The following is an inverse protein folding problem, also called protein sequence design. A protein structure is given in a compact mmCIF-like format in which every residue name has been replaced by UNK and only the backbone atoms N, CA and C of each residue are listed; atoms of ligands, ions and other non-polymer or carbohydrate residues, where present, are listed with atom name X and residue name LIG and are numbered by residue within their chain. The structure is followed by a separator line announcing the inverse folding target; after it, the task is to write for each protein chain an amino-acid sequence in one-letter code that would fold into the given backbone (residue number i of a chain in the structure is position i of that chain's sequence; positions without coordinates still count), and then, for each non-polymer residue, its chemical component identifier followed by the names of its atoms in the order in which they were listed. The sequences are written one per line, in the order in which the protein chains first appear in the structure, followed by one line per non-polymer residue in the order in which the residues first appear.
data_IF_139929917514
#
_entry.id   IF_139929917514
#
_cell.length_a   1.000
_cell.length_b   1.000
_cell.length_c   1.000
_cell.angle_alpha   90.00
_cell.angle_beta   90.00
_cell.angle_gamma   90.00
#
_symmetry.space_group_name_H-M   'P 1'
#
loop_
_entity.id
_entity.type
_entity.pdbx_description
1 polymer ?
#
# COMPACT_ATOMS: atom_id res chain seq x y z
N UNK A 1 -6.49 6.66 -14.17
CA UNK A 1 -6.84 6.62 -12.75
C UNK A 1 -6.22 6.41 -11.87
N UNK A 2 -6.33 7.11 -10.47
CA UNK A 2 -5.41 7.62 -9.16
C UNK A 2 -5.93 6.10 -8.60
N UNK A 3 -4.66 5.61 -7.84
CA UNK A 3 -5.03 4.44 -7.26
C UNK A 3 -3.47 4.67 -5.49
N UNK A 4 -4.54 4.60 -4.47
CA UNK A 4 -3.58 5.09 -3.31
C UNK A 4 -3.20 3.62 -2.78
N UNK A 5 -2.22 3.48 -2.57
CA UNK A 5 -1.24 2.33 -1.50
C UNK A 5 -0.57 2.42 -0.46
N UNK A 6 -0.63 1.48 0.35
CA UNK A 6 0.33 1.70 1.39
C UNK A 6 1.25 0.47 1.71
N UNK A 7 2.15 0.51 2.44
CA UNK A 7 2.72 -0.82 2.72
C UNK A 7 3.14 -0.96 4.16
N UNK A 8 3.45 -2.33 4.87
CA UNK A 8 3.72 -2.78 6.02
C UNK A 8 5.07 -3.15 5.53
N UNK A 9 6.36 -3.03 6.44
CA UNK A 9 7.53 -3.79 6.07
C UNK A 9 8.50 -4.31 7.89
N UNK A 10 8.80 -5.05 7.97
CA UNK A 10 10.03 -5.29 9.21
C UNK A 10 10.61 -4.47 10.31
N UNK A 11 11.30 -3.73 9.37
CA UNK A 11 12.36 -2.81 10.08
C UNK A 11 12.89 -1.51 9.23
N UNK A 12 12.77 -0.38 9.63
CA UNK A 12 13.54 0.85 9.02
C UNK A 12 15.15 0.58 9.42
N UNK A 13 15.98 -0.78 9.20
CA UNK A 13 17.25 -0.85 9.43
C UNK A 13 17.61 -1.20 7.95
N UNK A 14 18.82 -2.08 8.12
CA UNK A 14 19.72 -2.07 6.71
C UNK A 14 19.14 -3.41 6.38
N UNK A 15 18.18 -4.17 6.44
CA UNK A 15 17.97 -5.17 5.42
C UNK A 15 15.74 -5.34 5.78
N UNK A 16 15.34 -4.30 5.58
CA UNK A 16 13.54 -4.48 5.63
C UNK A 16 12.83 -5.25 4.92
N UNK A 17 11.87 -6.27 5.35
CA UNK A 17 11.54 -6.78 4.34
C UNK A 17 9.94 -6.96 4.01
N UNK A 18 9.51 -6.97 3.25
CA UNK A 18 7.47 -6.81 3.04
C UNK A 18 6.83 -7.57 3.66
N UNK A 19 6.13 -6.74 4.60
CA UNK A 19 5.00 -7.52 5.37
C UNK A 19 3.63 -7.45 4.31
N UNK A 20 3.24 -6.41 4.29
CA UNK A 20 2.08 -6.32 3.52
C UNK A 20 1.93 -4.93 2.41
N UNK A 21 1.16 -5.37 1.91
CA UNK A 21 0.53 -4.21 0.71
C UNK A 21 -1.24 -4.20 0.64
N UNK A 22 -1.50 -2.87 0.88
CA UNK A 22 -2.69 -2.53 0.32
C UNK A 22 -2.98 -1.43 -0.67
N UNK A 23 -3.72 -1.81 -1.56
CA UNK A 23 -4.28 -0.73 -2.79
C UNK A 23 -6.03 -0.33 -2.43
N UNK A 24 -5.86 1.05 -2.97
CA UNK A 24 -7.45 0.93 -2.87
C UNK A 24 -8.10 2.31 -4.50
N UNK A 25 -8.37 1.71 -5.00
CA UNK A 25 -9.57 2.98 -6.54
C UNK A 25 -9.78 4.18 -5.64
N UNK A 26 -9.72 5.58 -6.81
CA UNK A 26 -9.72 6.74 -6.68
C UNK A 26 -11.04 6.82 -6.08
N UNK A 27 -11.96 5.57 -6.32
CA UNK A 27 -13.55 6.13 -5.83
C UNK A 27 -14.23 5.16 -4.69
N UNK A 28 -12.90 4.85 -4.02
CA UNK A 28 -12.82 3.80 -3.00
C UNK A 28 -13.68 2.46 -3.40
N UNK A 29 -13.86 1.95 -4.63
CA UNK A 29 -15.11 0.92 -4.56
C UNK A 29 -14.27 -0.32 -4.93
N UNK A 30 -12.90 -0.56 -5.37
CA UNK A 30 -11.87 -1.81 -5.57
C UNK A 30 -10.96 -1.67 -4.50
N UNK A 31 -10.64 -2.87 -3.94
CA UNK A 31 -9.31 -2.88 -2.92
C UNK A 31 -9.00 -4.29 -3.44
N UNK A 32 -7.71 -3.95 -3.10
CA UNK A 32 -6.61 -5.18 -3.20
C UNK A 32 -5.65 -5.65 -1.72
N UNK A 33 -5.38 -6.43 -1.39
CA UNK A 33 -4.36 -6.25 0.07
C UNK A 33 -4.26 -8.33 0.03
N UNK A 34 -2.69 -7.93 0.07
CA UNK A 34 -2.12 -9.19 0.00
C UNK A 34 -1.14 -9.13 1.54
N UNK A 35 -1.31 -10.21 2.51
CA UNK A 35 0.43 -10.23 3.14
C UNK A 35 1.00 -11.73 2.74
N UNK A 36 2.63 -11.38 3.17
CA UNK A 36 3.58 -12.18 2.50
C UNK A 36 3.94 -13.23 3.91
N UNK A 37 4.23 -14.43 2.55
CA UNK A 37 4.00 -15.64 3.45
C UNK A 37 6.02 -15.87 3.22
N UNK A 38 6.58 -15.60 2.45
CA UNK A 38 7.76 -16.12 2.01
C UNK A 38 9.16 -14.78 2.18
N UNK A 39 8.65 -13.48 2.67
CA UNK A 39 9.67 -12.73 2.48
C UNK A 39 10.29 -12.17 3.94
N UNK A 40 9.85 -12.46 4.97
CA UNK A 40 10.25 -12.17 6.57
C UNK A 40 9.65 -13.31 7.52
N UNK A 41 10.47 -13.17 8.76
CA UNK A 41 10.31 -14.15 9.72
C UNK A 41 9.87 -13.25 11.02
N UNK A 42 9.52 -13.49 12.05
CA UNK A 42 9.68 -12.78 13.20
C UNK A 42 10.99 -12.30 13.91
N UNK A 43 11.63 -12.77 13.42
CA UNK A 43 13.39 -12.42 13.71
C UNK A 43 13.70 -11.18 12.93
N UNK A 44 13.11 -10.82 12.03
CA UNK A 44 13.48 -9.94 10.92
C UNK A 44 12.28 -8.86 11.78
N UNK A 45 11.60 -8.56 12.55
CA UNK A 45 10.92 -7.88 12.60
C UNK A 45 11.08 -7.04 14.09
N UNK A 46 11.14 -5.62 13.65
CA UNK A 46 12.03 -4.67 14.89
C UNK A 46 10.17 -4.67 15.76
N UNK A 47 10.75 -4.08 17.25
CA UNK A 47 9.72 -3.96 18.13
C UNK A 47 8.27 -2.98 18.03
N UNK A 48 8.87 -2.29 16.64
CA UNK A 48 7.08 -1.42 16.09
C UNK A 48 6.30 -2.15 15.42
N UNK A 49 7.13 -3.11 14.17
CA UNK A 49 6.62 -4.30 13.48
C UNK A 49 5.49 -5.58 14.63
N UNK A 50 6.52 -5.87 15.11
CA UNK A 50 5.64 -6.88 16.14
C UNK A 50 4.48 -6.03 17.54
N UNK A 51 4.71 -5.32 17.19
CA UNK A 51 3.38 -4.81 18.65
C UNK A 51 2.56 -3.77 17.42
N UNK A 52 2.85 -3.18 16.59
CA UNK A 52 1.77 -2.71 15.73
C UNK A 52 1.23 -3.50 14.90
N UNK A 53 2.01 -4.03 13.57
CA UNK A 53 1.88 -4.47 12.49
C UNK A 53 1.38 -5.73 12.56
N UNK A 54 2.10 -6.79 13.72
CA UNK A 54 1.79 -8.04 12.61
C UNK A 54 0.55 -8.25 13.65
N UNK A 55 0.28 -7.59 14.82
CA UNK A 55 -1.53 -7.90 15.43
C UNK A 55 -2.53 -7.43 14.72
N UNK A 56 -1.97 -6.69 13.18
CA UNK A 56 -3.27 -6.43 12.60
C UNK A 56 -3.62 -6.85 11.68
N UNK A 57 -2.52 -8.18 11.10
CA UNK A 57 -2.99 -9.38 9.74
C UNK A 57 -3.69 -9.88 10.14
N UNK A 58 -4.40 -10.20 8.50
CA UNK A 58 -5.55 -11.12 8.66
C UNK A 58 -5.64 -12.47 8.23
N UNK A 59 -3.98 -12.65 7.79
CA UNK A 59 -3.94 -14.10 7.11
C UNK A 59 -4.90 -15.22 6.08
N UNK A 60 -5.18 -16.22 6.02
CA UNK A 60 -6.22 -16.69 6.01
C UNK A 60 -5.99 -16.99 3.90
N UNK A 61 -6.62 -15.90 3.46
CA UNK A 61 -6.52 -15.89 1.82
C UNK A 61 -5.88 -14.45 1.59
N UNK A 62 -5.80 -13.48 2.24
CA UNK A 62 -4.42 -12.81 2.10
C UNK A 62 -2.97 -13.45 1.81
N UNK A 63 -2.76 -14.27 3.03
CA UNK A 63 -1.31 -14.55 2.81
C UNK A 63 -0.92 -15.16 1.44
N UNK A 64 0.02 -14.87 0.79
CA UNK A 64 0.83 -15.30 -0.24
C UNK A 64 1.98 -15.09 -0.39
N UNK A 65 2.65 -16.01 -1.17
CA UNK A 65 4.30 -15.66 -1.36
C UNK A 65 4.41 -14.39 -2.43
N UNK A 66 5.31 -13.96 -2.45
CA UNK A 66 5.71 -12.33 -2.74
C UNK A 66 5.56 -12.96 -4.76
N UNK A 67 5.74 -13.98 -5.06
CA UNK A 67 5.55 -14.01 -6.43
C UNK A 67 3.66 -14.17 -6.99
N UNK A 68 3.28 -14.83 -5.84
CA UNK A 68 1.95 -15.02 -6.01
C UNK A 68 1.17 -13.52 -6.20
N UNK A 69 2.09 -12.88 -5.54
CA UNK A 69 1.04 -11.59 -4.76
C UNK A 69 1.18 -10.68 -6.22
N UNK A 70 2.65 -10.38 -6.50
CA UNK A 70 2.91 -9.81 -7.82
C UNK A 70 2.28 -10.08 -9.41
N UNK A 71 1.70 -11.71 -9.45
CA UNK A 71 1.08 -11.88 -10.75
C UNK A 71 -0.52 -11.38 -10.05
N UNK A 72 -1.28 -11.93 -9.19
CA UNK A 72 -2.58 -10.98 -8.64
C UNK A 72 -2.65 -9.35 -8.74
N UNK A 73 -1.21 -9.04 -8.57
CA UNK A 73 -1.66 -7.28 -8.54
C UNK A 73 -0.84 -6.99 -9.77
N UNK A 74 -0.34 -7.81 -10.73
CA UNK A 74 -0.66 -7.41 -12.37
C UNK A 74 -1.80 -7.27 -12.59
N UNK A 75 -2.73 -8.70 -13.00
CA UNK A 75 -3.65 -9.29 -13.41
C UNK A 75 -4.92 -7.93 -12.59
N UNK A 76 -5.07 -7.80 -11.52
CA UNK A 76 -5.83 -6.82 -10.86
C UNK A 76 -5.59 -5.24 -11.35
N UNK A 77 -4.15 -4.75 -11.91
CA UNK A 77 -4.14 -3.47 -12.29
C UNK A 77 -4.20 -3.60 -13.70
N UNK A 78 -3.83 -4.28 -14.34
CA UNK A 78 -4.38 -4.47 -15.47
C UNK A 78 -6.12 -4.66 -16.27
N UNK A 79 -6.82 -5.37 -15.40
CA UNK A 79 -7.87 -5.37 -15.63
C UNK A 79 -8.73 -4.25 -15.56
N UNK A 80 -8.56 -3.27 -15.22
CA UNK A 80 -8.86 -1.93 -15.08
C UNK A 80 -9.09 -1.32 -16.86
N UNK A 81 -7.83 -1.56 -17.52
CA UNK A 81 -8.07 -1.42 -19.09
C UNK A 81 -7.74 0.19 -19.22
N UNK A 82 -7.07 0.67 -18.31
CA UNK A 82 -6.84 2.37 -18.47
C UNK A 82 -5.46 2.65 -17.41
N UNK A 83 -4.69 3.64 -17.89
CA UNK A 83 -3.60 4.10 -17.28
C UNK A 83 -3.67 4.05 -15.45
N UNK A 84 -3.01 3.64 -14.95
CA UNK A 84 -3.09 3.76 -13.98
C UNK A 84 -1.96 4.26 -13.23
N UNK A 85 -1.87 5.93 -12.29
CA UNK A 85 -1.10 5.94 -11.48
C UNK A 85 -0.95 5.71 -9.67
N UNK A 86 -0.32 4.92 -9.28
CA UNK A 86 0.15 4.91 -7.73
C UNK A 86 0.58 6.11 -7.17
N UNK A 87 -0.43 5.96 -6.15
CA UNK A 87 -0.24 6.98 -4.88
C UNK A 87 -0.12 7.00 -3.57
N UNK A 88 1.15 7.66 -2.98
CA UNK A 88 1.13 6.91 -1.56
C UNK A 88 1.45 8.73 -0.69
N UNK A 89 1.46 8.66 0.65
CA UNK A 89 1.90 9.53 1.32
C UNK A 89 3.85 9.49 1.54
N UNK A 90 4.06 8.36 1.72
CA UNK A 90 5.56 8.03 1.59
C UNK A 90 6.84 7.17 0.57
N UNK A 91 6.90 8.17 -0.58
CA UNK A 91 7.63 7.69 -1.50
C UNK A 91 9.08 6.74 -1.31
N UNK A 92 9.58 7.04 -0.38
CA UNK A 92 10.58 6.72 -0.15
C UNK A 92 10.62 5.65 0.90
N UNK A 93 9.69 5.31 1.49
CA UNK A 93 9.28 3.75 1.92
C UNK A 93 8.77 3.00 1.03
N UNK A 94 7.53 3.30 0.66
CA UNK A 94 6.83 2.44 0.02
C UNK A 94 7.21 2.02 -1.85
N UNK A 95 7.49 3.18 -2.28
CA UNK A 95 7.84 3.04 -3.83
C UNK A 95 8.85 1.96 -4.56
N UNK A 96 9.81 1.63 -2.92
CA UNK A 96 10.70 0.39 -3.56
C UNK A 96 9.97 -1.20 -3.65
N UNK A 97 9.16 -1.21 -2.57
CA UNK A 97 8.65 -2.03 -2.85
C UNK A 97 8.00 -2.54 -4.14
N UNK A 98 7.39 -1.78 -4.51
CA UNK A 98 6.53 -1.77 -5.92
C UNK A 98 7.35 -2.42 -6.58
N UNK A 99 8.47 -2.08 -7.11
CA UNK A 99 9.85 -2.25 -7.74
C UNK A 99 10.37 -3.58 -7.39
N UNK A 100 10.42 -4.17 -6.24
CA UNK A 100 10.66 -5.61 -6.25
C UNK A 100 9.59 -6.19 -5.71
N UNK A 101 8.55 -6.00 -6.24
CA UNK A 101 7.22 -6.71 -6.41
C UNK A 101 7.34 -7.50 -7.91
N UNK A 102 7.39 -6.45 -8.46
CA UNK A 102 7.40 -6.53 -9.99
C UNK A 102 8.75 -6.94 -10.53
N UNK A 103 9.59 -6.61 -10.02
CA UNK A 103 11.35 -7.23 -10.83
C UNK A 103 11.36 -8.63 -9.87
N UNK A 104 10.37 -9.43 -8.98
CA UNK A 104 11.14 -11.02 -8.29
C UNK A 104 9.93 -11.17 -9.73
N UNK A 105 8.80 -10.72 -10.24
CA UNK A 105 7.69 -11.00 -11.35
C UNK A 105 8.51 -10.84 -12.39
N UNK A 106 9.52 -10.51 -12.77
CA UNK A 106 9.77 -10.11 -14.07
C UNK A 106 9.19 -9.44 -15.13
N UNK A 107 7.81 -9.01 -14.56
CA UNK A 107 6.81 -8.39 -15.73
C UNK A 107 6.32 -6.89 -14.71
N UNK A 108 6.40 -5.95 -15.21
CA UNK A 108 5.77 -4.42 -15.09
C UNK A 108 4.46 -4.08 -16.24
N UNK A 109 3.19 -4.02 -15.04
CA UNK A 109 2.13 -3.66 -16.01
C UNK A 109 2.14 -2.62 -16.37
N UNK A 110 1.34 -3.32 -17.57
CA UNK A 110 1.62 -2.60 -19.31
C UNK A 110 0.76 -0.78 -18.82
N UNK A 111 -0.09 -0.89 -18.14
CA UNK A 111 -0.86 0.30 -18.16
C UNK A 111 -0.39 1.10 -16.76
N UNK A 112 0.32 0.84 -15.84
CA UNK A 112 1.02 0.92 -14.65
C UNK A 112 2.39 2.33 -14.90
N UNK A 113 2.05 3.62 -14.55
CA UNK A 113 2.92 4.23 -14.87
C UNK A 113 4.18 4.16 -14.33
N UNK A 114 5.34 4.51 -14.43
CA UNK A 114 6.21 4.35 -13.78
C UNK A 114 7.21 5.51 -12.56
N UNK A 115 5.86 6.72 -12.82
CA UNK A 115 6.20 7.89 -12.12
C UNK A 115 5.10 7.43 -10.55
N UNK A 116 5.35 7.34 -9.48
CA UNK A 116 4.49 7.49 -9.02
C UNK A 116 3.91 8.92 -8.40
N UNK A 117 2.65 9.14 -7.80
CA UNK A 117 2.42 10.85 -6.75
C UNK A 117 2.41 10.33 -5.34
N UNK A 118 3.13 12.00 -5.10
CA UNK A 118 3.29 11.83 -3.64
C UNK A 118 2.03 12.77 -3.39
N UNK A 119 1.72 12.29 -2.27
CA UNK A 119 0.73 13.00 -1.94
C UNK A 119 0.58 14.17 -0.73
N UNK A 120 -0.20 15.49 -1.32
CA UNK A 120 0.50 16.87 -0.38
C UNK A 120 -0.51 16.55 1.02
N UNK A 121 0.86 16.71 2.10
CA UNK A 121 0.21 16.37 3.57
C UNK A 121 0.11 17.75 4.25
N UNK A 122 -1.11 18.04 3.36
CA UNK A 122 -1.55 19.76 4.63
C UNK A 122 -2.56 19.46 5.65
N UNK A 123 -2.97 20.33 6.16
CA UNK A 123 -3.57 20.44 7.13
C UNK A 123 -4.99 19.86 6.83
N UNK A 124 -6.00 19.50 5.52
CA UNK A 124 -7.14 18.88 5.68
C UNK A 124 -6.49 17.96 5.54
N UNK A 125 -5.41 17.00 4.82
CA UNK A 125 -5.19 15.81 4.63
C UNK A 125 -4.91 14.97 6.16
N UNK A 126 -4.15 16.05 6.93
CA UNK A 126 -4.19 15.38 7.96
C UNK A 126 -5.29 15.24 9.21
N UNK A 127 -6.10 16.06 9.16
CA UNK A 127 -7.31 16.24 9.66
C UNK A 127 -7.97 14.88 9.73
N UNK A 128 -8.35 14.68 8.36
CA UNK A 128 -8.59 13.63 8.07
C UNK A 128 -8.44 12.16 8.13
N UNK A 129 -7.23 12.25 7.92
CA UNK A 129 -6.43 10.95 7.84
C UNK A 129 -6.58 10.78 9.56
N UNK A 130 -6.66 11.63 10.58
CA UNK A 130 -6.78 11.57 12.43
C UNK A 130 -8.28 10.97 12.69
N UNK A 131 -9.53 11.99 11.58
CA UNK A 131 -10.71 11.28 12.00
C UNK A 131 -11.30 9.80 11.48
N UNK A 132 -10.23 9.13 9.98
CA UNK A 132 -10.53 8.24 9.51
C UNK A 132 -10.19 7.04 10.63
N UNK A 133 -9.05 7.06 11.52
CA UNK A 133 -8.32 6.58 12.35
C UNK A 133 -9.12 6.41 14.05
N UNK A 134 -9.43 7.56 14.03
CA UNK A 134 -10.59 7.64 15.49
C UNK A 134 -11.94 7.02 15.10
N UNK A 135 -12.43 6.55 13.74
CA UNK A 135 -13.72 5.92 12.86
C UNK A 135 -12.95 4.23 13.04
N UNK A 136 -13.50 3.86 11.82
CA UNK A 136 -13.36 1.96 11.47
C UNK A 136 -11.93 2.16 11.06
N UNK A 137 -11.08 2.48 10.83
CA UNK A 137 -9.91 2.35 10.12
C UNK A 137 -8.74 2.09 11.29
N UNK A 138 -8.06 0.95 10.85
CA UNK A 138 -6.71 0.89 11.62
C UNK A 138 -5.54 1.15 11.27
N UNK A 139 -4.53 1.77 12.27
CA UNK A 139 -3.50 2.21 11.85
C UNK A 139 -2.56 0.94 11.96
N UNK A 140 -1.52 0.80 10.57
CA UNK A 140 -0.70 0.05 10.58
C UNK A 140 -1.16 -1.43 10.18
N UNK A 141 -2.59 -1.07 9.62
CA UNK A 141 -2.75 -1.90 8.16
C UNK A 141 -2.65 -1.03 6.59
N UNK A 142 -2.33 -1.97 6.06
CA UNK A 142 -1.87 -1.59 4.93
C UNK A 142 -2.84 -0.95 4.07
N UNK A 143 -4.29 -1.57 4.18
CA UNK A 143 -5.20 -1.45 3.02
C UNK A 143 -5.69 -0.37 3.99
N UNK A 144 -6.02 -0.31 5.57
CA UNK A 144 -6.57 0.71 5.97
C UNK A 144 -6.05 2.41 5.94
N UNK A 145 -4.41 2.16 5.76
CA UNK A 145 -3.41 3.00 5.72
C UNK A 145 -3.86 3.58 4.44
N UNK A 146 -4.10 3.22 3.04
CA UNK A 146 -4.85 3.52 2.10
C UNK A 146 -5.75 4.19 1.70
N UNK A 147 -6.73 3.40 2.65
CA UNK A 147 -8.18 4.12 2.19
C UNK A 147 -8.16 5.55 3.27
N UNK A 148 -7.51 5.75 4.31
CA UNK A 148 -6.60 7.05 4.90
C UNK A 148 -6.34 8.04 4.17
N UNK A 149 -5.62 7.59 3.59
CA UNK A 149 -4.70 8.22 2.13
C UNK A 149 -5.86 8.72 1.50
N UNK A 150 -6.33 8.27 0.82
CA UNK A 150 -7.26 8.61 0.00
C UNK A 150 -8.36 9.43 0.41
N UNK A 151 -8.63 9.26 1.62
CA UNK A 151 -9.73 10.37 2.25
C UNK A 151 -8.46 11.60 2.81
N UNK A 152 -8.02 11.62 2.99
CA UNK A 152 -6.91 12.73 3.43
C UNK A 152 -6.82 13.63 1.78
N UNK A 153 -6.68 12.55 0.68
CA UNK A 153 -6.06 13.55 -0.93
C UNK A 153 -7.51 14.19 -1.01
N UNK A 154 -8.65 13.27 -0.54
CA UNK A 154 -9.82 13.87 -0.65
C UNK A 154 -10.63 15.23 -0.24
N UNK A 155 -10.14 15.38 1.36
CA UNK A 155 -10.02 16.58 1.70
C UNK A 155 -9.37 17.72 1.49
N UNK A 156 -8.24 17.45 1.17
CA UNK A 156 -6.88 18.71 1.02
C UNK A 156 -7.70 19.24 -0.72
N UNK A 157 -8.28 18.35 -1.64
CA UNK A 157 -9.03 18.96 -2.66
C UNK A 157 -8.13 18.31 -3.73
N UNK A 158 -8.81 17.84 -4.51
CA UNK A 158 -8.08 17.31 -6.01
C UNK A 158 -7.33 18.95 -6.43
N UNK A 159 -6.11 19.00 -6.51
CA UNK A 159 -5.85 19.90 -7.58
C UNK A 159 -5.89 19.27 -9.12
N UNK A 160 -7.10 20.49 -9.37
CA UNK A 160 -7.89 20.18 -10.71
C UNK A 160 -6.41 21.55 -11.11
N UNK A 161 -5.83 21.36 -11.74
CA UNK A 161 -4.68 21.75 -12.71
C UNK A 161 -4.72 21.17 -14.04
#
# INVERSE_FOLDING_TARGET
MLIFFDTEFSDLGVDPRLISIGLVTEDGEQTFYAELSDTYDLNDCGDFARLAVLPRLEGGDALMSLHELGERLVDWLQAFGEPVTLATDSLAWDWPWVHEIFGELGTWPDNLDQRPQILRQDTEFNLAIERAFFGDLRRHHSLDDAKANRLGWIAAGVDTE
#
